data_IF_235288143825
#
_entry.id   IF_235288143825
#
_cell.length_a   1.000
_cell.length_b   1.000
_cell.length_c   1.000
_cell.angle_alpha   90.00
_cell.angle_beta   90.00
_cell.angle_gamma   90.00
#
_symmetry.space_group_name_H-M   'P 1'
#
loop_
_entity.id
_entity.type
_entity.pdbx_description
1 polymer ?
#
# COMPACT_ATOMS: atom_id res chain seq x y z
N UNK A 1 2.26 24.20 -0.64
CA UNK A 1 2.10 23.44 -2.10
C UNK A 1 3.79 22.21 -1.43
N UNK A 2 3.57 21.55 -0.60
CA UNK A 2 4.48 20.55 -0.92
C UNK A 2 3.83 19.22 -0.88
N UNK A 3 4.02 18.80 -2.27
CA UNK A 3 3.64 17.21 -2.87
C UNK A 3 4.38 16.39 -1.74
N UNK A 4 3.85 15.67 -1.09
CA UNK A 4 4.55 14.37 -0.47
C UNK A 4 4.05 13.43 -1.24
N UNK A 5 5.12 12.13 -1.46
CA UNK A 5 5.28 11.42 -2.21
C UNK A 5 5.41 10.08 -1.06
N UNK A 6 4.08 9.24 -1.07
CA UNK A 6 4.36 7.89 -0.05
C UNK A 6 4.22 6.35 -1.14
N UNK A 7 5.44 5.85 -0.86
CA UNK A 7 5.24 4.57 -1.19
C UNK A 7 4.73 3.40 -0.55
N UNK A 8 4.22 2.65 -1.10
CA UNK A 8 3.15 1.75 0.02
C UNK A 8 3.61 0.49 -0.45
N UNK A 9 3.32 -0.88 -0.04
CA UNK A 9 3.12 -2.31 -0.22
C UNK A 9 1.94 -2.97 0.36
N UNK A 10 1.04 -3.17 -0.27
CA UNK A 10 0.10 -3.85 0.64
C UNK A 10 0.12 -5.47 -0.07
N UNK A 11 -0.04 -6.43 1.07
CA UNK A 11 0.40 -7.54 1.29
C UNK A 11 -1.10 -8.62 1.26
N UNK A 12 -1.40 -9.49 1.02
CA UNK A 12 -2.11 -10.04 1.17
C UNK A 12 -2.49 -11.64 1.69
N UNK A 13 -3.18 -12.12 2.42
CA UNK A 13 -2.93 -13.50 2.78
C UNK A 13 -4.22 -13.99 2.83
N UNK A 14 -4.47 -15.57 2.82
CA UNK A 14 -5.28 -16.44 3.27
C UNK A 14 -6.50 -15.99 4.06
N UNK A 15 -7.51 -15.17 3.57
CA UNK A 15 -8.54 -14.40 4.86
C UNK A 15 -9.70 -16.29 4.68
N UNK A 16 -10.89 -15.83 5.81
CA UNK A 16 -11.83 -16.41 5.94
C UNK A 16 -12.51 -17.38 4.70
N UNK A 17 -12.77 -18.96 3.96
CA UNK A 17 -13.19 -19.31 2.83
C UNK A 17 -12.01 -18.93 1.92
N UNK A 18 -13.01 -18.26 0.86
CA UNK A 18 -12.35 -17.71 -0.04
C UNK A 18 -12.00 -16.24 -0.39
N UNK A 19 -11.82 -16.04 1.00
CA UNK A 19 -11.28 -14.34 0.94
C UNK A 19 -9.70 -14.11 0.79
N UNK A 20 -9.53 -12.96 0.82
CA UNK A 20 -8.02 -12.47 0.52
C UNK A 20 -8.13 -11.72 2.13
N UNK A 21 -7.44 -11.45 2.86
CA UNK A 21 -6.92 -10.97 4.16
C UNK A 21 -5.94 -10.08 4.03
N UNK A 22 -6.00 -8.31 4.06
CA UNK A 22 -5.14 -7.41 3.69
C UNK A 22 -3.63 -7.65 5.23
N UNK A 23 -2.94 -7.84 5.07
CA UNK A 23 -2.01 -7.74 5.87
C UNK A 23 -1.67 -6.29 6.20
N UNK A 24 -0.64 -5.74 7.42
CA UNK A 24 -0.47 -4.33 7.37
C UNK A 24 0.49 -3.44 6.19
N UNK A 25 -0.12 -2.17 6.47
CA UNK A 25 0.36 -1.61 4.91
C UNK A 25 1.97 -1.25 5.32
N UNK A 26 2.76 -1.93 4.30
CA UNK A 26 4.59 -1.35 4.55
C UNK A 26 4.51 0.00 3.98
N UNK A 27 5.15 1.18 4.67
CA UNK A 27 5.47 2.53 3.88
C UNK A 27 6.83 2.47 4.15
N UNK A 28 7.34 2.90 2.62
CA UNK A 28 8.78 2.88 1.87
C UNK A 28 9.20 4.06 1.79
N UNK A 29 10.47 4.30 1.73
CA UNK A 29 11.12 5.60 1.37
C UNK A 29 11.39 5.77 0.04
N UNK A 30 11.19 4.83 -0.63
CA UNK A 30 11.34 4.71 -2.02
C UNK A 30 10.40 3.74 -2.82
N UNK A 31 10.04 4.03 -4.09
CA UNK A 31 9.37 3.23 -5.00
C UNK A 31 10.49 2.04 -5.45
N UNK A 32 12.06 2.19 -5.27
CA UNK A 32 12.79 1.02 -5.22
C UNK A 32 12.57 -0.14 -4.46
N UNK A 33 12.70 0.52 -3.07
CA UNK A 33 12.19 -0.23 -2.00
C UNK A 33 11.14 -1.32 -1.85
N UNK A 34 9.92 -0.30 -1.75
CA UNK A 34 8.72 -0.68 -2.32
C UNK A 34 8.97 -2.11 -3.25
N UNK A 35 9.18 -1.72 -4.20
CA UNK A 35 9.19 -2.84 -5.33
C UNK A 35 10.22 -3.86 -5.14
N UNK A 36 11.53 -3.47 -4.34
CA UNK A 36 12.17 -4.93 -3.95
C UNK A 36 11.42 -6.01 -3.00
N UNK A 37 10.59 -5.12 -2.02
CA UNK A 37 9.87 -5.56 -0.77
C UNK A 37 8.59 -6.18 -1.36
N UNK A 38 7.84 -5.96 -2.59
CA UNK A 38 6.90 -6.04 -3.06
C UNK A 38 7.64 -7.90 -3.49
N UNK A 39 8.15 -8.19 -4.81
CA UNK A 39 9.00 -8.89 -5.29
C UNK A 39 9.46 -10.32 -3.78
N UNK A 40 10.18 -9.68 -3.04
CA UNK A 40 10.47 -10.53 -1.83
C UNK A 40 8.81 -11.23 -1.15
N UNK A 41 7.89 -10.73 -1.12
CA UNK A 41 6.28 -10.96 -0.82
C UNK A 41 5.69 -11.83 -1.18
N UNK A 42 5.79 -11.84 -2.75
CA UNK A 42 5.46 -12.42 -3.66
C UNK A 42 5.47 -13.79 -3.60
N UNK A 43 6.92 -14.15 -3.49
CA UNK A 43 7.08 -15.45 -2.84
C UNK A 43 6.16 -16.34 -1.83
N UNK A 44 5.80 -15.69 -0.86
CA UNK A 44 5.31 -16.17 0.32
C UNK A 44 3.68 -15.57 0.57
N UNK A 45 3.32 -14.25 -0.11
CA UNK A 45 1.73 -13.74 -0.33
C UNK A 45 1.19 -14.45 -1.28
N UNK A 46 -0.27 -14.23 -1.21
CA UNK A 46 -1.70 -14.78 -1.67
C UNK A 46 -1.13 -13.65 -3.57
N UNK A 47 -1.34 -12.30 -2.27
CA UNK A 47 -1.39 -11.41 -3.66
C UNK A 47 -0.06 -10.04 -2.92
N UNK A 48 0.31 -9.42 -3.94
CA UNK A 48 0.95 -8.28 -3.57
C UNK A 48 1.09 -7.29 -4.34
N UNK A 49 0.77 -5.57 -3.81
CA UNK A 49 1.03 -4.53 -4.76
C UNK A 49 1.40 -3.44 -4.01
N UNK A 50 2.28 -3.22 -5.31
CA UNK A 50 3.22 -1.77 -4.58
C UNK A 50 2.74 -0.77 -5.76
N UNK A 51 2.35 0.47 -4.76
CA UNK A 51 2.15 1.63 -5.86
C UNK A 51 3.00 3.05 -4.84
N UNK A 52 2.91 3.98 -5.73
CA UNK A 52 3.18 5.30 -5.17
C UNK A 52 1.96 6.09 -5.38
N UNK A 53 2.03 6.99 -3.88
CA UNK A 53 0.66 8.04 -4.39
C UNK A 53 1.91 9.28 -3.80
N UNK A 54 1.32 10.27 -4.69
CA UNK A 54 1.37 11.85 -4.03
C UNK A 54 0.43 12.45 -3.17
N UNK A 55 0.11 12.86 -2.23
CA UNK A 55 -0.74 13.49 -1.84
C UNK A 55 -0.15 15.32 -1.41
N UNK A 56 -1.02 15.99 -1.54
CA UNK A 56 -0.47 17.48 -0.88
C UNK A 56 -0.92 17.77 0.41
N UNK A 57 -0.07 17.51 1.27
CA UNK A 57 -0.38 17.55 2.50
C UNK A 57 -0.71 18.59 3.59
N UNK A 58 -1.31 19.50 2.41
CA UNK A 58 -2.10 20.62 3.02
C UNK A 58 -3.60 20.17 2.92
N UNK A 59 -3.64 19.11 2.23
CA UNK A 59 -5.33 19.26 2.08
C UNK A 59 -5.46 18.09 2.64
N UNK A 60 -5.73 18.22 4.37
CA UNK A 60 -6.90 17.45 5.32
C UNK A 60 -8.14 17.43 5.11
N UNK A 61 -8.65 16.81 4.00
CA UNK A 61 -9.55 16.18 3.96
C UNK A 61 -9.91 14.92 3.56
N UNK A 62 -9.74 14.25 4.29
CA UNK A 62 -10.23 12.54 3.93
C UNK A 62 -11.61 12.63 4.31
N UNK A 63 -12.28 12.55 3.50
CA UNK A 63 -13.78 12.70 2.95
C UNK A 63 -14.36 11.29 3.64
N UNK A 64 -15.14 12.17 4.77
CA UNK A 64 -15.98 11.08 5.82
C UNK A 64 -17.29 10.65 5.38
N UNK A 65 -17.72 10.97 3.87
CA UNK A 65 -19.14 10.50 3.49
C UNK A 65 -18.92 10.26 2.02
N UNK A 66 -18.72 9.16 1.42
CA UNK A 66 -19.07 8.58 0.69
C UNK A 66 -20.66 8.76 -0.10
N UNK A 67 -20.89 9.35 -0.73
CA UNK A 67 -22.69 9.25 -1.50
C UNK A 67 -22.60 8.37 -2.75
#
# INVERSE_FOLDING_TARGET
>A
MAIETVHLVQSYIAGKGKALKAEPVVICKSAEEARRKADRLSDTRLGVVAFSASADAELGDYDENPV
#
